data_IF_064897844763
#
_entry.id   IF_064897844763
#
_cell.length_a   1.000
_cell.length_b   1.000
_cell.length_c   1.000
_cell.angle_alpha   90.00
_cell.angle_beta   90.00
_cell.angle_gamma   90.00
#
_symmetry.space_group_name_H-M   'P 1'
#
loop_
_entity.id
_entity.type
_entity.pdbx_description
1 polymer ?
#
# COMPACT_ATOMS: atom_id res chain seq x y z
N UNK A 1 -27.12 -4.86 48.75
CA UNK A 1 -27.85 -4.56 48.27
C UNK A 1 -28.39 -4.48 47.32
N UNK A 2 -29.52 -4.42 46.87
CA UNK A 2 -30.64 -4.72 45.27
C UNK A 2 -30.12 -3.62 44.44
N UNK A 3 -30.70 -3.47 43.20
CA UNK A 3 -31.35 -3.13 42.44
C UNK A 3 -31.02 -3.47 41.21
N UNK A 4 -32.20 -4.01 40.30
CA UNK A 4 -33.32 -4.34 39.89
C UNK A 4 -33.43 -4.02 38.01
N UNK A 5 -33.92 -4.93 37.52
CA UNK A 5 -34.75 -4.56 35.94
C UNK A 5 -34.17 -3.83 35.07
N UNK A 6 -34.12 -4.50 33.80
CA UNK A 6 -35.65 -5.21 33.21
C UNK A 6 -35.68 -5.21 31.78
N UNK A 7 -36.24 -5.96 31.71
CA UNK A 7 -36.40 -7.33 29.95
C UNK A 7 -37.27 -6.55 29.09
N UNK A 8 -37.50 -6.98 27.88
CA UNK A 8 -37.96 -6.35 26.64
C UNK A 8 -38.15 -7.52 25.72
N UNK A 9 -38.52 -8.41 25.33
CA UNK A 9 -39.94 -8.66 24.90
C UNK A 9 -39.96 -8.28 23.31
N UNK A 10 -40.18 -9.69 22.70
CA UNK A 10 -40.32 -10.18 21.34
C UNK A 10 -41.99 -9.54 21.27
N UNK A 11 -41.98 -9.17 19.67
CA UNK A 11 -43.53 -8.90 18.64
C UNK A 11 -43.06 -8.94 17.71
N UNK A 12 -43.71 -10.10 17.20
CA UNK A 12 -44.22 -10.76 15.44
C UNK A 12 -45.30 -10.11 15.77
N UNK A 13 -45.76 -10.07 14.31
CA UNK A 13 -46.82 -9.38 14.13
C UNK A 13 -47.25 -9.74 12.79
N UNK A 14 -47.75 -11.42 12.67
CA UNK A 14 -48.27 -11.74 11.56
C UNK A 14 -49.72 -11.10 10.67
N UNK A 15 -49.54 -11.04 9.49
CA UNK A 15 -51.03 -10.75 8.76
C UNK A 15 -51.59 -11.91 7.92
N UNK A 16 -52.67 -12.20 7.85
CA UNK A 16 -53.46 -13.64 7.46
C UNK A 16 -54.02 -13.17 6.34
N UNK A 17 -53.91 -14.35 5.64
CA UNK A 17 -54.21 -14.97 4.11
C UNK A 17 -55.79 -14.82 4.40
N UNK A 18 -56.82 -14.32 3.28
CA UNK A 18 -57.77 -14.98 3.08
C UNK A 18 -58.54 -14.95 1.59
N UNK A 19 -58.75 -15.85 1.15
CA UNK A 19 -59.16 -16.62 -0.61
C UNK A 19 -60.58 -16.09 -0.67
N UNK A 20 -60.64 -16.03 -2.51
CA UNK A 20 -61.66 -16.98 -2.73
C UNK A 20 -62.03 -15.87 -4.77
N UNK A 21 -61.65 -16.17 -5.36
CA UNK A 21 -61.66 -17.63 -5.88
C UNK A 21 -62.75 -17.67 -7.49
N UNK A 22 -61.88 -18.66 -8.59
CA UNK A 22 -62.78 -18.43 -9.67
C UNK A 22 -61.68 -19.30 -10.33
N UNK A 23 -61.96 -20.69 -11.10
CA UNK A 23 -61.31 -21.69 -11.74
C UNK A 23 -61.77 -21.12 -13.28
N UNK A 24 -60.91 -20.98 -14.97
CA UNK A 24 -61.12 -21.79 -15.53
C UNK A 24 -59.78 -21.36 -17.02
N UNK A 25 -59.59 -22.98 -17.37
CA UNK A 25 -58.90 -22.98 -18.76
C UNK A 25 -59.27 -21.97 -19.64
N UNK A 26 -57.92 -21.86 -20.27
CA UNK A 26 -58.17 -21.63 -22.06
C UNK A 26 -56.80 -20.79 -22.45
N UNK A 27 -56.02 -22.01 -23.29
CA UNK A 27 -54.39 -21.92 -23.98
C UNK A 27 -55.02 -20.57 -24.97
N UNK A 28 -54.36 -19.78 -25.26
CA UNK A 28 -54.47 -18.97 -27.17
C UNK A 28 -52.56 -18.44 -26.28
N UNK A 29 -52.33 -18.02 -27.84
CA UNK A 29 -50.70 -17.49 -28.24
C UNK A 29 -50.64 -16.29 -27.46
N UNK A 30 -49.30 -16.12 -27.68
CA UNK A 30 -48.34 -14.86 -27.68
C UNK A 30 -48.32 -14.32 -28.80
N UNK A 31 -49.09 -12.52 -29.22
CA UNK A 31 -47.79 -11.79 -29.84
C UNK A 31 -46.43 -11.64 -29.42
N UNK A 32 -45.53 -11.89 -30.37
CA UNK A 32 -44.59 -11.49 -30.13
C UNK A 32 -44.54 -9.73 -29.85
N UNK A 33 -43.83 -9.07 -28.97
CA UNK A 33 -43.18 -7.99 -29.08
C UNK A 33 -42.09 -7.58 -29.28
N UNK A 34 -41.68 -7.17 -30.15
CA UNK A 34 -40.09 -6.92 -30.73
C UNK A 34 -39.49 -5.84 -29.87
N UNK A 35 -39.00 -5.81 -28.83
CA UNK A 35 -38.06 -4.98 -27.66
C UNK A 35 -37.00 -5.00 -28.55
N UNK A 36 -37.09 -3.11 -29.32
CA UNK A 36 -35.68 -2.00 -29.45
C UNK A 36 -34.65 -2.31 -28.39
N UNK A 37 -33.78 -2.91 -28.86
CA UNK A 37 -32.73 -2.88 -27.79
C UNK A 37 -32.01 -1.27 -28.01
N UNK A 38 -32.32 -0.29 -27.20
CA UNK A 38 -31.64 0.55 -27.08
C UNK A 38 -29.76 0.71 -26.74
N UNK A 39 -29.54 1.09 -27.66
CA UNK A 39 -27.56 1.31 -27.65
C UNK A 39 -27.14 2.24 -27.15
N UNK A 40 -26.71 1.97 -25.73
CA UNK A 40 -25.68 2.57 -24.85
C UNK A 40 -24.45 3.42 -25.89
N UNK A 41 -24.65 4.64 -25.33
CA UNK A 41 -23.69 5.48 -25.88
C UNK A 41 -22.43 4.76 -25.87
N UNK A 42 -21.93 4.31 -27.08
CA UNK A 42 -19.85 3.86 -26.93
C UNK A 42 -19.22 5.01 -26.29
N UNK A 43 -18.49 5.27 -25.29
CA UNK A 43 -17.92 6.67 -25.45
C UNK A 43 -16.22 5.76 -26.04
N UNK A 44 -16.14 7.39 -27.10
CA UNK A 44 -15.02 6.72 -28.15
C UNK A 44 -14.07 6.64 -27.24
N UNK A 45 -12.72 5.84 -27.35
CA UNK A 45 -11.45 5.74 -27.17
C UNK A 45 -11.21 7.16 -27.03
N UNK A 46 -10.42 7.75 -26.45
CA UNK A 46 -9.17 8.65 -26.47
C UNK A 46 -8.29 7.88 -26.62
N UNK A 47 -7.67 8.57 -27.56
CA UNK A 47 -6.53 7.42 -28.38
C UNK A 47 -5.06 7.58 -26.89
N UNK A 48 -4.84 6.80 -26.06
CA UNK A 48 -3.96 6.56 -25.32
C UNK A 48 -2.59 6.90 -26.77
N UNK A 49 -2.06 8.26 -26.43
CA UNK A 49 -0.71 8.41 -27.54
C UNK A 49 0.12 7.38 -26.54
N UNK A 50 0.18 6.54 -26.56
CA UNK A 50 0.64 5.83 -25.73
C UNK A 50 1.99 5.25 -25.72
N UNK A 51 3.49 6.34 -25.60
CA UNK A 51 4.39 5.96 -25.15
C UNK A 51 4.92 5.24 -23.80
N UNK A 52 5.65 4.18 -23.91
CA UNK A 52 5.07 2.93 -22.36
C UNK A 52 6.18 3.87 -21.54
N UNK A 53 5.45 3.70 -20.43
CA UNK A 53 6.23 4.04 -19.25
C UNK A 53 7.85 2.96 -19.27
N UNK A 54 8.45 3.37 -18.22
CA UNK A 54 9.58 2.60 -18.38
C UNK A 54 10.18 3.13 -16.45
N UNK A 55 10.07 1.93 -15.85
CA UNK A 55 10.11 1.99 -14.43
C UNK A 55 11.24 1.09 -14.10
N UNK A 56 12.58 1.68 -13.06
CA UNK A 56 13.54 0.72 -13.03
C UNK A 56 13.70 0.36 -11.16
N UNK A 57 13.11 -0.27 -10.94
CA UNK A 57 12.98 -0.96 -9.67
C UNK A 57 14.18 -1.85 -8.72
N UNK A 58 14.49 -1.52 -7.78
CA UNK A 58 15.65 -2.27 -6.89
C UNK A 58 14.70 -3.02 -5.76
N UNK A 59 15.31 -4.09 -5.51
CA UNK A 59 14.94 -4.73 -4.16
C UNK A 59 15.24 -4.33 -3.01
N UNK A 60 15.24 -4.97 -2.20
CA UNK A 60 15.70 -4.87 -0.60
C UNK A 60 17.19 -4.05 -0.38
N UNK A 61 16.65 -2.27 -0.33
CA UNK A 61 17.76 -1.70 -0.28
C UNK A 61 17.82 -1.54 1.02
N UNK A 62 19.25 -2.05 1.39
CA UNK A 62 19.74 -0.97 3.28
C UNK A 62 21.30 -0.88 2.45
N UNK A 63 21.54 0.15 2.90
CA UNK A 63 23.17 0.80 2.68
C UNK A 63 24.24 0.93 3.73
N UNK A 64 22.98 0.54 5.07
CA UNK A 64 23.71 0.10 6.48
C UNK A 64 22.85 -0.10 7.14
N UNK A 65 23.57 -0.60 8.73
CA UNK A 65 22.47 -0.76 9.95
C UNK A 65 23.22 -0.19 10.96
N UNK A 66 22.59 0.45 11.82
CA UNK A 66 23.26 0.93 13.19
C UNK A 66 22.89 -0.06 14.41
N UNK A 67 21.64 -0.94 14.41
CA UNK A 67 21.00 -1.93 14.81
C UNK A 67 21.79 -2.87 14.95
N UNK A 68 21.68 -3.85 16.15
CA UNK A 68 22.53 -4.59 16.69
C UNK A 68 24.20 -5.04 16.76
N UNK A 69 24.59 -3.66 16.08
CA UNK A 69 26.04 -3.41 16.14
C UNK A 69 26.74 -3.83 14.63
N UNK A 70 25.50 -3.89 13.77
CA UNK A 70 26.09 -4.09 12.67
C UNK A 70 26.93 -2.80 11.91
N UNK A 71 27.15 -1.68 12.18
CA UNK A 71 28.03 -1.01 11.81
C UNK A 71 27.81 -0.65 10.00
N UNK A 72 28.55 0.84 10.05
CA UNK A 72 28.10 1.73 9.20
C UNK A 72 29.34 1.19 7.63
N UNK A 73 29.22 1.58 6.25
CA UNK A 73 29.86 1.47 5.49
C UNK A 73 31.14 2.15 5.98
N UNK A 74 32.19 1.93 5.05
CA UNK A 74 33.14 3.00 5.16
C UNK A 74 32.70 4.20 4.36
N UNK A 75 33.61 5.99 4.74
CA UNK A 75 33.12 6.65 4.26
C UNK A 75 31.29 7.00 4.52
N UNK A 76 30.67 6.34 5.67
CA UNK A 76 29.46 6.44 6.11
C UNK A 76 28.17 6.24 4.69
N UNK A 77 28.85 5.28 3.72
CA UNK A 77 27.96 4.97 2.47
C UNK A 77 27.86 6.19 1.71
N UNK A 78 28.88 7.89 1.34
CA UNK A 78 28.40 8.24 0.77
C UNK A 78 28.49 8.10 -0.76
N UNK A 79 29.44 7.05 -0.90
CA UNK A 79 29.81 6.74 -2.19
C UNK A 79 29.09 5.49 -2.80
N UNK A 80 28.77 4.62 -2.28
CA UNK A 80 28.13 2.86 -1.93
C UNK A 80 27.18 2.99 -3.20
N UNK A 81 26.37 3.90 -3.41
CA UNK A 81 25.30 3.68 -4.76
C UNK A 81 25.52 5.10 -5.38
N UNK A 82 26.32 5.54 -5.33
CA UNK A 82 26.56 7.04 -6.27
C UNK A 82 26.70 6.40 -7.59
N UNK A 83 27.15 5.32 -8.21
CA UNK A 83 27.31 4.78 -9.42
C UNK A 83 26.37 4.28 -10.11
N UNK A 84 24.91 4.14 -9.51
CA UNK A 84 23.75 3.68 -10.02
C UNK A 84 23.39 5.44 -10.76
N UNK A 85 23.65 6.47 -10.64
CA UNK A 85 22.67 7.70 -10.92
C UNK A 85 22.35 7.77 -12.80
N UNK A 86 23.38 7.59 -13.62
CA UNK A 86 22.88 6.94 -14.61
C UNK A 86 21.86 6.19 -15.20
N UNK A 87 22.20 4.83 -14.29
CA UNK A 87 21.16 3.89 -14.81
C UNK A 87 19.78 4.32 -14.18
N UNK A 88 19.57 4.48 -13.01
CA UNK A 88 18.46 4.84 -12.09
C UNK A 88 17.63 6.65 -12.76
N UNK A 89 18.66 7.07 -13.05
CA UNK A 89 17.61 8.40 -14.26
C UNK A 89 17.22 8.31 -15.63
N UNK A 90 17.98 6.95 -15.97
CA UNK A 90 17.22 6.28 -17.37
C UNK A 90 15.86 6.02 -17.72
N UNK A 91 15.36 5.75 -16.53
CA UNK A 91 13.74 5.66 -16.53
C UNK A 91 12.81 6.67 -16.07
N UNK A 92 11.63 6.84 -16.66
CA UNK A 92 10.38 7.39 -15.96
C UNK A 92 10.22 7.89 -14.71
N UNK A 93 10.85 6.49 -13.83
CA UNK A 93 10.77 6.13 -12.55
C UNK A 93 11.66 5.37 -11.78
N UNK A 94 12.45 5.94 -10.77
CA UNK A 94 13.36 5.04 -10.37
C UNK A 94 12.79 4.38 -8.88
N UNK A 95 12.46 3.80 -8.51
CA UNK A 95 11.71 2.31 -7.09
C UNK A 95 12.56 2.26 -6.79
N UNK A 96 12.53 1.84 -4.96
CA UNK A 96 13.21 0.83 -4.25
C UNK A 96 12.37 0.32 -3.34
N UNK A 97 12.98 -1.05 -2.67
CA UNK A 97 12.31 -1.43 -1.48
C UNK A 97 12.68 -1.26 -0.30
N UNK A 98 12.33 -0.41 0.61
CA UNK A 98 13.50 0.00 1.90
C UNK A 98 13.21 -1.16 3.08
N UNK A 99 14.60 -1.20 3.04
CA UNK A 99 14.56 -3.22 4.29
C UNK A 99 14.67 -2.59 5.15
N UNK A 100 14.41 -1.49 6.11
CA UNK A 100 14.98 -1.18 7.28
C UNK A 100 14.08 0.22 7.70
N UNK A 101 13.87 0.54 8.97
CA UNK A 101 13.56 1.72 9.37
C UNK A 101 14.30 2.85 9.06
N UNK A 102 14.00 4.08 8.41
CA UNK A 102 15.20 5.11 8.69
C UNK A 102 15.18 5.65 10.04
N UNK A 103 16.33 5.86 11.02
CA UNK A 103 15.71 6.28 12.84
C UNK A 103 17.44 6.25 12.92
N UNK A 104 17.48 7.50 14.04
CA UNK A 104 18.61 8.16 14.16
C UNK A 104 18.77 7.53 16.07
N UNK A 105 18.73 6.72 16.47
CA UNK A 105 18.65 5.41 17.77
C UNK A 105 17.70 5.28 17.77
N UNK A 106 16.64 5.19 19.36
CA UNK A 106 15.58 4.58 19.46
C UNK A 106 15.66 3.24 20.14
N UNK A 107 14.59 2.52 20.55
CA UNK A 107 14.80 1.73 21.09
C UNK A 107 14.17 0.06 20.18
N UNK A 108 14.81 -0.53 20.20
CA UNK A 108 14.18 -1.47 19.32
C UNK A 108 13.10 -2.83 19.50
N UNK A 109 11.93 -3.05 18.50
CA UNK A 109 10.64 -3.49 19.23
C UNK A 109 10.56 -4.93 18.32
N UNK A 110 11.13 -4.99 17.76
CA UNK A 110 11.27 -6.49 17.37
C UNK A 110 12.01 -7.76 17.75
N UNK A 111 13.00 -7.99 18.42
CA UNK A 111 13.82 -8.60 19.05
C UNK A 111 13.59 -8.49 20.51
N UNK A 112 13.64 -9.21 21.16
CA UNK A 112 13.82 -9.86 23.07
C UNK A 112 15.09 -9.82 23.06
N UNK A 113 15.07 -9.61 24.70
CA UNK A 113 16.91 -9.91 24.63
C UNK A 113 17.25 -11.53 24.58
N UNK A 114 16.65 -12.64 24.50
CA UNK A 114 17.11 -13.80 23.80
C UNK A 114 16.43 -14.51 22.96
N UNK A 115 16.67 -13.65 22.12
CA UNK A 115 15.77 -13.82 20.65
C UNK A 115 17.38 -14.55 19.96
N UNK A 116 17.30 -15.89 19.49
CA UNK A 116 17.93 -16.11 18.18
C UNK A 116 17.83 -16.12 16.97
N UNK A 117 18.31 -15.67 16.24
CA UNK A 117 18.00 -15.44 14.58
C UNK A 117 17.12 -14.30 14.74
N UNK A 118 16.96 -13.50 15.25
CA UNK A 118 16.12 -11.90 15.06
C UNK A 118 17.07 -11.30 14.60
N UNK A 119 16.74 -10.50 13.46
CA UNK A 119 17.17 -9.01 12.96
C UNK A 119 16.65 -8.31 12.91
N UNK A 120 17.24 -6.75 13.52
CA UNK A 120 16.66 -5.57 13.09
C UNK A 120 17.61 -4.99 12.54
N UNK A 121 16.72 -4.03 11.73
CA UNK A 121 17.16 -2.76 10.73
C UNK A 121 17.05 -1.65 10.78
N UNK A 122 17.83 -0.46 11.14
CA UNK A 122 18.26 0.89 11.31
C UNK A 122 18.95 1.53 11.00
N UNK A 123 18.44 1.75 9.13
CA UNK A 123 19.49 2.98 8.78
C UNK A 123 19.14 4.74 9.41
N UNK A 124 20.20 5.39 9.23
CA UNK A 124 20.28 6.51 9.71
C UNK A 124 20.04 7.20 8.91
N UNK A 125 19.33 8.48 9.34
CA UNK A 125 18.40 9.36 8.66
C UNK A 125 18.88 10.07 7.35
N UNK A 126 19.98 10.46 7.95
CA UNK A 126 20.92 10.82 6.98
C UNK A 126 21.10 10.25 5.74
N UNK A 127 20.96 8.70 5.38
CA UNK A 127 21.15 8.14 4.21
C UNK A 127 19.81 8.23 3.54
N UNK A 128 19.22 9.00 3.46
CA UNK A 128 17.96 9.43 2.77
C UNK A 128 18.66 10.16 0.68
N UNK A 129 19.13 11.01 2.03
CA UNK A 129 19.86 11.75 1.25
C UNK A 129 20.66 11.39 -0.51
N UNK A 130 21.85 10.23 0.61
CA UNK A 130 22.24 9.26 -0.42
C UNK A 130 21.39 8.35 -1.73
N UNK A 131 19.66 8.46 -1.32
CA UNK A 131 19.18 7.25 -2.17
C UNK A 131 18.67 8.55 -3.26
N UNK A 132 18.19 10.02 -2.53
CA UNK A 132 17.98 11.04 -3.38
C UNK A 132 18.72 10.84 -4.85
N UNK A 133 20.35 11.48 -3.93
CA UNK A 133 21.13 12.02 -4.79
C UNK A 133 21.65 10.25 -5.79
N UNK A 134 21.64 9.54 -5.84
CA UNK A 134 21.46 8.45 -6.38
C UNK A 134 20.29 8.06 -7.53
N UNK A 135 19.07 8.81 -6.88
CA UNK A 135 17.93 9.13 -8.18
C UNK A 135 16.84 8.52 -7.94
N UNK A 136 16.39 8.15 -6.91
CA UNK A 136 15.39 7.11 -6.88
C UNK A 136 14.42 8.58 -6.29
N UNK A 137 12.99 7.89 -7.38
CA UNK A 137 11.90 8.91 -6.87
C UNK A 137 10.73 8.97 -6.10
N UNK A 138 10.62 6.80 -6.23
CA UNK A 138 9.91 6.81 -5.26
C UNK A 138 10.82 5.37 -4.53
N UNK A 139 9.94 5.35 -2.54
CA UNK A 139 10.58 4.13 -2.36
C UNK A 139 9.17 3.74 -1.18
N UNK A 140 9.13 2.08 -1.32
CA UNK A 140 8.01 1.32 -0.59
C UNK A 140 8.86 1.03 0.52
N UNK A 141 7.90 1.99 1.73
CA UNK A 141 8.46 1.82 3.34
C UNK A 141 7.44 0.40 3.78
N UNK A 142 7.00 -0.31 3.09
CA UNK A 142 6.51 -1.60 3.42
C UNK A 142 7.29 -2.87 3.10
N UNK A 143 7.77 -3.21 4.33
CA UNK A 143 8.84 -4.62 4.77
C UNK A 143 8.43 -5.03 5.66
N UNK A 144 9.07 -6.46 6.02
CA UNK A 144 8.40 -7.17 7.10
C UNK A 144 9.98 -6.32 8.19
N UNK A 145 10.39 -5.62 7.39
CA UNK A 145 11.39 -4.65 8.95
C UNK A 145 11.09 -3.45 8.86
N UNK A 146 10.13 -2.98 8.32
CA UNK A 146 9.12 -1.45 8.65
C UNK A 146 9.26 -0.94 10.07
N UNK A 147 8.81 -2.55 10.68
CA UNK A 147 8.48 -1.78 12.00
C UNK A 147 9.01 -2.19 13.29
N UNK A 148 10.88 -2.64 12.93
CA UNK A 148 12.13 -2.97 13.65
C UNK A 148 11.89 -2.07 14.59
N UNK A 149 11.47 -0.94 15.01
CA UNK A 149 11.18 0.17 15.59
C UNK A 149 10.53 0.84 15.88
N UNK A 150 8.82 -0.42 15.80
CA UNK A 150 7.45 0.41 15.84
C UNK A 150 7.52 1.58 15.31
N UNK A 151 6.23 2.34 16.20
CA UNK A 151 5.63 3.59 15.21
C UNK A 151 6.57 4.97 15.38
N UNK A 152 7.35 4.94 15.95
CA UNK A 152 8.40 6.03 15.79
C UNK A 152 9.43 6.09 14.67
N UNK A 153 10.02 4.08 14.93
CA UNK A 153 10.90 4.09 13.19
C UNK A 153 9.51 4.56 11.97
N UNK A 154 8.45 3.68 12.05
CA UNK A 154 7.79 4.23 10.51
C UNK A 154 7.35 5.86 10.74
N UNK A 155 7.32 6.84 11.08
CA UNK A 155 6.94 8.03 11.12
C UNK A 155 8.53 8.50 11.50
N UNK A 156 9.70 8.04 11.38
CA UNK A 156 10.80 8.75 10.96
C UNK A 156 11.41 8.40 9.90
N UNK A 157 11.03 6.89 8.89
CA UNK A 157 11.01 6.61 7.61
C UNK A 157 9.89 7.68 6.85
N UNK A 158 9.05 7.99 7.48
CA UNK A 158 7.88 8.57 6.34
C UNK A 158 8.76 10.31 6.38
N UNK A 159 8.94 10.30 7.61
CA UNK A 159 9.82 12.27 7.85
C UNK A 159 11.05 12.04 6.98
N UNK A 160 12.21 11.25 6.81
CA UNK A 160 13.13 10.84 6.02
C UNK A 160 12.73 11.07 4.86
N UNK A 161 11.84 10.55 4.00
CA UNK A 161 11.80 10.42 2.62
C UNK A 161 10.88 12.21 2.26
N UNK A 162 10.17 12.36 3.24
CA UNK A 162 9.33 14.11 2.67
C UNK A 162 10.39 14.71 3.04
N UNK A 163 11.25 14.91 3.80
CA UNK A 163 12.30 16.37 4.03
C UNK A 163 13.35 16.12 2.69
N UNK A 164 13.80 14.88 1.89
CA UNK A 164 14.52 14.86 0.55
C UNK A 164 13.60 14.54 -0.37
N UNK A 165 12.59 14.44 -0.67
CA UNK A 165 11.60 15.16 -1.61
C UNK A 165 11.80 13.52 -2.19
N UNK A 166 12.06 12.25 -1.69
CA UNK A 166 11.21 11.36 -2.24
C UNK A 166 10.00 11.24 -1.99
N UNK A 167 9.10 10.31 -2.90
CA UNK A 167 7.97 10.03 -3.04
C UNK A 167 7.79 8.44 -1.92
N UNK A 168 6.92 8.39 -0.71
CA UNK A 168 6.45 7.00 -0.23
C UNK A 168 5.58 6.26 -0.70
N UNK A 169 5.51 5.32 -0.28
CA UNK A 169 4.11 4.08 -0.20
C UNK A 169 4.52 3.17 0.76
N UNK A 170 2.59 2.45 1.23
CA UNK A 170 3.04 1.29 2.54
C UNK A 170 3.63 1.71 3.85
N UNK A 171 3.70 3.00 3.69
CA UNK A 171 4.29 3.29 5.04
C UNK A 171 3.14 3.35 6.56
N UNK A 172 1.57 3.04 6.05
CA UNK A 172 0.77 2.54 6.63
C UNK A 172 -0.38 2.53 5.77
N UNK A 173 -1.39 1.67 6.25
CA UNK A 173 -2.52 1.59 5.25
C UNK A 173 -3.07 2.75 4.79
N UNK A 174 -3.43 2.72 3.53
CA UNK A 174 -4.08 3.51 2.22
C UNK A 174 -2.66 4.33 1.69
N UNK A 175 -1.49 4.42 2.31
CA UNK A 175 -0.54 5.33 1.49
C UNK A 175 -0.31 4.95 0.31
N UNK A 176 -1.05 5.73 -0.51
CA UNK A 176 -0.76 5.06 -1.82
C UNK A 176 -0.76 6.83 -2.84
N UNK A 177 0.42 6.81 -3.04
CA UNK A 177 0.74 8.14 -4.03
C UNK A 177 0.22 7.88 -5.26
N UNK A 178 -0.48 8.48 -5.73
CA UNK A 178 -0.78 8.45 -7.51
C UNK A 178 -0.10 9.96 -8.34
N UNK A 179 0.39 8.75 -9.61
CA UNK A 179 1.27 10.42 -10.68
C UNK A 179 0.43 10.20 -11.93
N UNK A 180 0.88 11.14 -12.35
CA UNK A 180 -0.04 11.68 -13.86
C UNK A 180 1.71 11.36 -14.60
N UNK A 181 2.15 10.06 -15.26
CA UNK A 181 3.18 9.92 -16.11
C UNK A 181 2.97 9.37 -17.78
N UNK A 182 3.60 10.33 -18.62
CA UNK A 182 3.23 10.18 -19.88
C UNK A 182 1.70 10.63 -20.16
N UNK A 183 1.05 11.58 -19.85
CA UNK A 183 -0.15 11.36 -19.66
C UNK A 183 -1.17 10.30 -19.34
N UNK A 184 -0.90 9.19 -18.55
CA UNK A 184 -1.55 8.48 -17.99
C UNK A 184 -1.20 8.52 -16.05
N UNK A 185 -2.73 7.92 -15.53
CA UNK A 185 -2.62 7.83 -13.83
C UNK A 185 -1.91 6.70 -13.63
N UNK A 186 -0.96 6.94 -13.10
CA UNK A 186 -0.32 5.13 -12.21
C UNK A 186 -0.22 5.14 -10.32
N UNK A 187 -0.71 4.03 -10.23
CA UNK A 187 -0.36 4.36 -8.43
C UNK A 187 0.48 3.31 -8.16
N UNK A 188 1.06 3.65 -7.25
CA UNK A 188 2.29 2.94 -6.85
C UNK A 188 1.62 2.36 -5.32
N UNK A 189 1.80 1.12 -4.92
CA UNK A 189 1.12 0.45 -3.78
C UNK A 189 1.66 -0.39 -3.30
N UNK A 190 1.75 -0.74 -2.37
CA UNK A 190 3.22 -1.26 -1.22
C UNK A 190 2.33 -2.27 -0.89
N UNK A 191 2.77 -3.49 -0.52
CA UNK A 191 2.76 -4.66 0.83
C UNK A 191 3.63 -5.28 1.05
N UNK A 192 3.55 -5.99 2.59
CA UNK A 192 4.24 -6.50 3.45
C UNK A 192 3.37 -7.69 4.39
N UNK A 193 4.16 -9.02 4.84
CA UNK A 193 3.52 -9.75 5.19
C UNK A 193 3.11 -9.29 7.00
N UNK A 194 2.79 -7.84 6.93
CA UNK A 194 2.77 -7.09 8.31
C UNK A 194 0.92 -6.79 8.40
N UNK A 195 0.46 -6.22 9.69
CA UNK A 195 -0.78 -5.47 9.59
C UNK A 195 -0.58 -3.76 9.44
N UNK A 196 0.79 -3.80 9.23
CA UNK A 196 0.62 -2.22 9.09
C UNK A 196 0.96 -1.51 7.30
N UNK A 197 1.01 -2.65 6.29
CA UNK A 197 0.93 -2.47 5.04
C UNK A 197 -0.52 -2.46 4.75
N UNK A 198 -1.13 -2.41 3.49
CA UNK A 198 -1.67 -2.73 2.75
C UNK A 198 -2.37 -4.76 2.55
N UNK A 199 -3.36 -5.44 3.29
CA UNK A 199 -3.24 -6.25 2.54
C UNK A 199 -3.71 -6.90 1.11
N UNK A 200 -3.30 -7.76 0.48
CA UNK A 200 -3.49 -8.43 -0.80
C UNK A 200 -5.42 -9.21 -0.87
N UNK A 201 -5.70 -9.31 0.29
CA UNK A 201 -6.71 -10.05 0.93
C UNK A 201 -7.99 -8.92 0.50
N UNK A 202 -7.70 -7.64 1.25
CA UNK A 202 -8.57 -6.54 1.25
C UNK A 202 -8.94 -5.94 0.73
#
# INVERSE_FOLDING_TARGET
MKSSKMLFAFIIMLVSFALYGGAACSTADQPSSASAAQASPQAAPTPASGEPISIMAVGDTMLGSTAQGRGLPVKDGAELISGLTPLLSSADIAFANLEGAMIDGGTQTKCGPNSKFCYTFGMPTRYGKYLKEAGFDIVSLANNHSSDFGAPGRASSRKTMEDVGIIHTGADPGDIPYLNIKGKKVAFVAFATNAISLNLID
#
